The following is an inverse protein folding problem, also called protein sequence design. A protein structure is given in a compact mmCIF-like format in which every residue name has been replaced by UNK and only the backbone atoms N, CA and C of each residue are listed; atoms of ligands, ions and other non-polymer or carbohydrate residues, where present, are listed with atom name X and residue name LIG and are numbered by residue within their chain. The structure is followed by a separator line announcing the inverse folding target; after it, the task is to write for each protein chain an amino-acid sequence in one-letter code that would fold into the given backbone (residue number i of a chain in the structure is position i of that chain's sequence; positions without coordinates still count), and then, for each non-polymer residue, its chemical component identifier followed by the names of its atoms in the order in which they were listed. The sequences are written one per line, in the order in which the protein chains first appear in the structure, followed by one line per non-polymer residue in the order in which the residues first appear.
data_IF_031371597234
#
_entry.id   IF_031371597234
#
_cell.length_a   1.000
_cell.length_b   1.000
_cell.length_c   1.000
_cell.angle_alpha   90.00
_cell.angle_beta   90.00
_cell.angle_gamma   90.00
#
_symmetry.space_group_name_H-M   'P 1'
#
loop_
_entity.id
_entity.type
_entity.pdbx_description
1 polymer ?
#
# COMPACT_ATOMS: atom_id res chain seq x y z
N UNK A 1 13.66 -5.66 -14.31
CA UNK A 1 13.49 -4.75 -12.99
C UNK A 1 13.98 -6.04 -11.75
N UNK A 2 14.70 -6.22 -11.12
CA UNK A 2 15.34 -7.05 -10.17
C UNK A 2 14.35 -6.40 -8.74
N UNK A 3 14.07 -7.38 -7.78
CA UNK A 3 13.73 -7.91 -6.14
C UNK A 3 13.77 -6.13 -5.32
N UNK A 4 15.02 -6.44 -5.71
CA UNK A 4 15.30 -5.01 -5.13
C UNK A 4 15.13 -3.82 -5.21
N UNK A 5 15.11 -3.31 -6.78
CA UNK A 5 14.87 -2.39 -7.43
C UNK A 5 12.99 -1.93 -6.91
N UNK A 6 12.02 -3.37 -7.20
CA UNK A 6 11.09 -2.87 -6.76
C UNK A 6 10.49 -2.67 -5.41
N UNK A 7 11.29 -3.58 -4.41
CA UNK A 7 11.41 -3.46 -2.88
C UNK A 7 11.59 -1.72 -2.73
N UNK A 8 12.57 -0.90 -3.37
CA UNK A 8 12.74 0.58 -3.42
C UNK A 8 12.05 1.13 -3.82
N UNK A 9 11.20 0.66 -4.99
CA UNK A 9 9.99 1.61 -5.45
C UNK A 9 9.02 1.46 -4.48
N UNK A 10 8.35 0.42 -3.94
CA UNK A 10 7.55 0.00 -3.44
C UNK A 10 7.56 0.77 -1.91
N UNK A 11 8.91 0.53 -1.12
CA UNK A 11 8.78 1.22 0.19
C UNK A 11 9.37 3.06 -0.07
N UNK A 12 9.42 3.50 -0.94
CA UNK A 12 9.38 5.00 -1.34
C UNK A 12 8.10 5.22 -1.48
N UNK A 13 6.61 4.34 -2.24
CA UNK A 13 5.41 4.96 -2.45
C UNK A 13 4.49 4.89 -1.15
N UNK A 14 5.16 3.51 -0.46
CA UNK A 14 4.41 3.31 1.23
C UNK A 14 5.27 4.54 2.08
N UNK A 15 6.24 4.41 2.08
CA UNK A 15 6.66 6.20 3.20
C UNK A 15 6.14 7.21 2.40
N UNK A 16 5.98 7.74 1.47
CA UNK A 16 5.33 8.78 0.78
C UNK A 16 4.43 8.80 1.21
N UNK A 17 3.18 7.72 1.27
CA UNK A 17 1.65 7.83 0.86
C UNK A 17 1.41 7.88 2.87
N UNK A 18 2.21 6.97 3.60
CA UNK A 18 2.03 6.63 4.93
C UNK A 18 2.54 8.29 5.36
N UNK A 19 3.10 8.54 4.91
CA UNK A 19 3.87 9.99 5.98
C UNK A 19 2.98 11.09 5.40
N UNK A 20 2.24 10.86 4.38
CA UNK A 20 1.16 12.16 4.34
C UNK A 20 0.05 11.94 4.93
N UNK A 21 -0.85 10.57 4.79
CA UNK A 21 -1.92 10.07 5.62
C UNK A 21 -1.37 10.48 7.12
N UNK A 22 0.00 10.35 7.27
CA UNK A 22 0.49 10.22 9.28
C UNK A 22 -0.18 12.11 9.55
N UNK A 23 0.82 13.05 8.51
CA UNK A 23 0.92 14.20 8.60
C UNK A 23 -0.11 15.36 8.36
N UNK A 24 -0.77 14.79 7.14
CA UNK A 24 -1.76 15.78 6.38
C UNK A 24 -3.22 14.86 5.99
N UNK A 25 -3.58 14.45 6.88
CA UNK A 25 -4.91 13.26 6.62
C UNK A 25 -5.69 13.91 6.10
N UNK A 26 -6.30 15.03 5.97
CA UNK A 26 -7.37 15.77 5.77
C UNK A 26 -7.26 16.24 4.08
N UNK A 27 -6.06 16.45 3.88
CA UNK A 27 -5.56 16.63 2.34
C UNK A 27 -6.10 15.59 1.58
N UNK A 28 -5.13 14.46 2.05
CA UNK A 28 -5.40 13.09 1.84
C UNK A 28 -6.82 12.50 1.53
N UNK A 29 -7.60 12.90 2.26
CA UNK A 29 -9.20 12.54 2.28
C UNK A 29 -9.77 13.46 1.32
N UNK A 30 -9.69 14.37 1.55
CA UNK A 30 -9.95 15.71 0.99
C UNK A 30 -9.70 15.08 -0.74
N UNK A 31 -8.52 14.62 -1.28
CA UNK A 31 -8.13 14.32 -2.66
C UNK A 31 -9.17 12.81 -2.98
N UNK A 32 -9.60 12.40 -2.05
CA UNK A 32 -10.74 11.48 -2.34
C UNK A 32 -12.24 11.30 -2.16
N UNK A 33 -12.69 13.21 -2.09
CA UNK A 33 -13.74 13.34 -1.83
C UNK A 33 -14.35 12.50 -0.35
N UNK A 34 -13.66 12.36 0.26
CA UNK A 34 -14.39 12.07 1.56
C UNK A 34 -14.20 13.72 2.34
N UNK A 35 -15.16 13.74 3.12
CA UNK A 35 -15.64 14.37 3.98
C UNK A 35 -14.80 14.55 5.65
N UNK A 36 -13.50 15.00 5.51
CA UNK A 36 -13.02 14.89 6.86
C UNK A 36 -14.09 15.37 7.87
N UNK A 37 -13.65 13.98 9.00
CA UNK A 37 -13.87 13.49 10.56
C UNK A 37 -13.32 13.29 11.76
N UNK A 38 -13.07 13.53 12.90
CA UNK A 38 -12.28 13.22 13.55
C UNK A 38 -11.88 11.98 13.61
N UNK A 39 -12.95 10.66 13.39
CA UNK A 39 -13.01 9.28 13.18
C UNK A 39 -11.83 8.39 11.93
N UNK A 40 -12.36 9.59 11.11
CA UNK A 40 -11.84 9.58 9.81
C UNK A 40 -10.19 9.85 9.89
N UNK A 41 -10.26 10.88 10.59
CA UNK A 41 -8.62 11.89 10.60
C UNK A 41 -7.66 10.52 11.66
N UNK A 42 -8.28 10.24 12.56
CA UNK A 42 -7.72 9.21 13.38
C UNK A 42 -6.86 7.51 12.36
N UNK A 43 -8.34 7.29 11.93
CA UNK A 43 -8.07 5.98 10.53
C UNK A 43 -6.94 6.47 9.83
N UNK A 44 -7.36 7.69 9.47
CA UNK A 44 -6.16 7.72 7.94
C UNK A 44 -4.99 8.05 8.68
N UNK A 45 -4.62 8.69 9.98
CA UNK A 45 -3.35 8.06 10.49
C UNK A 45 -2.91 6.60 10.97
N UNK A 46 -3.62 5.84 11.73
CA UNK A 46 -3.75 4.40 11.52
C UNK A 46 -2.85 3.99 10.61
N UNK A 47 -3.71 4.05 9.50
CA UNK A 47 -3.41 3.58 7.82
C UNK A 47 -1.94 4.10 7.49
N UNK A 48 -1.90 5.37 8.22
CA UNK A 48 -0.12 6.09 7.48
C UNK A 48 0.99 4.82 8.62
N UNK A 49 0.60 5.26 9.79
CA UNK A 49 1.33 4.49 10.35
C UNK A 49 1.81 2.87 9.77
N UNK A 50 1.01 1.86 9.52
CA UNK A 50 0.68 1.02 9.11
C UNK A 50 1.70 0.96 7.67
N UNK A 51 1.09 2.08 6.65
CA UNK A 51 2.05 2.16 5.09
C UNK A 51 3.75 2.55 5.66
N UNK A 52 4.38 3.33 6.49
CA UNK A 52 5.49 4.08 7.16
C UNK A 52 5.75 2.64 7.55
N UNK A 53 5.29 1.70 8.85
CA UNK A 53 5.80 0.80 8.62
C UNK A 53 6.62 -0.20 7.79
N UNK A 54 5.53 -0.79 7.18
CA UNK A 54 5.73 -1.55 5.74
C UNK A 54 6.54 -0.96 5.03
N UNK A 55 6.44 0.10 4.67
CA UNK A 55 7.96 0.82 3.63
C UNK A 55 8.84 0.84 4.24
N UNK A 56 9.15 1.18 5.52
CA UNK A 56 10.49 0.87 6.61
C UNK A 56 10.99 -0.77 5.98
N UNK A 57 9.98 -1.23 6.41
CA UNK A 57 10.77 -2.67 6.58
C UNK A 57 11.16 -3.25 5.04
N UNK A 58 10.17 -2.81 4.35
CA UNK A 58 10.30 -3.25 2.65
C UNK A 58 12.01 -2.27 2.70
N UNK A 59 12.25 -1.41 3.34
CA UNK A 59 13.40 -0.44 2.55
C UNK A 59 14.41 -1.55 3.40
N UNK A 60 14.23 -1.92 4.66
CA UNK A 60 15.69 -2.68 5.21
C UNK A 60 15.91 -3.61 4.32
N UNK A 61 14.81 -4.76 4.22
CA UNK A 61 15.06 -5.73 3.82
C UNK A 61 14.72 -5.98 2.04
N UNK A 62 15.23 -5.18 1.32
CA UNK A 62 15.10 -4.91 -0.07
C UNK A 62 16.49 -5.25 -0.83
N UNK A 63 17.45 -5.84 0.06
CA UNK A 63 18.56 -6.06 -0.49
C UNK A 63 18.89 -7.88 0.19
N UNK A 64 18.27 -8.26 1.36
CA UNK A 64 18.60 -9.53 1.60
C UNK A 64 17.95 -10.56 0.57
N UNK A 65 18.90 -11.76 0.60
CA UNK A 65 18.60 -12.91 -0.16
C UNK A 65 17.73 -14.00 -0.42
N UNK A 66 16.81 -14.47 -1.00
CA UNK A 66 15.79 -15.30 -1.01
C UNK A 66 15.90 -15.75 0.23
N UNK A 67 14.38 -16.07 0.91
CA UNK A 67 14.68 -17.21 2.02
C UNK A 67 13.18 -17.11 1.79
N UNK A 68 12.96 -18.56 2.80
CA UNK A 68 11.20 -18.39 3.53
C UNK A 68 10.55 -17.17 4.04
N UNK A 69 11.25 -16.35 4.62
CA UNK A 69 11.27 -15.58 5.30
C UNK A 69 10.49 -14.12 4.35
N UNK A 70 11.45 -13.97 3.46
CA UNK A 70 10.78 -12.57 2.38
C UNK A 70 9.72 -13.27 1.46
N UNK A 71 9.88 -14.36 1.40
CA UNK A 71 8.92 -14.99 0.93
C UNK A 71 7.44 -14.40 1.05
N UNK A 72 7.29 -15.14 2.97
CA UNK A 72 5.76 -14.74 3.04
C UNK A 72 5.94 -13.27 3.63
N UNK A 73 7.20 -12.48 3.67
CA UNK A 73 7.09 -10.95 3.37
C UNK A 73 6.31 -10.62 2.18
N UNK A 74 6.95 -10.97 1.09
CA UNK A 74 6.21 -11.21 -0.51
C UNK A 74 4.61 -10.75 -0.20
N UNK A 75 4.14 -12.40 0.13
CA UNK A 75 3.15 -12.68 -0.04
C UNK A 75 1.98 -11.83 0.88
N UNK A 76 2.55 -11.16 2.43
CA UNK A 76 2.06 -10.58 3.06
C UNK A 76 1.60 -8.97 2.36
N UNK A 77 2.54 -8.93 1.58
CA UNK A 77 2.11 -7.41 0.81
C UNK A 77 1.32 -7.87 -0.35
N UNK A 78 1.38 -8.92 -1.10
CA UNK A 78 0.83 -9.02 -2.07
C UNK A 78 -1.00 -9.09 -1.20
N UNK A 79 -0.74 -9.72 -0.23
CA UNK A 79 -2.36 -9.70 0.25
C UNK A 79 -2.73 -8.79 0.48
N UNK A 80 -2.06 -7.85 1.36
CA UNK A 80 -2.16 -6.28 1.82
C UNK A 80 -2.94 -5.25 0.56
N UNK A 81 -2.04 -5.65 -0.58
CA UNK A 81 -2.67 -4.67 -1.92
C UNK A 81 -4.01 -5.42 -1.92
N UNK A 82 -4.06 -6.80 -2.68
CA UNK A 82 -5.32 -6.93 -2.99
C UNK A 82 -6.82 -7.04 -1.98
N UNK A 83 -6.50 -7.01 -0.36
CA UNK A 83 -7.48 -6.91 0.15
C UNK A 83 -7.81 -5.40 0.32
N UNK A 84 -7.24 -4.66 0.37
CA UNK A 84 -7.28 -3.24 0.36
C UNK A 84 -8.03 -2.97 -0.75
N UNK A 85 -7.63 -3.32 -2.23
CA UNK A 85 -8.30 -2.98 -3.74
C UNK A 85 -10.24 -2.88 -3.21
N UNK A 86 -10.86 -4.11 -2.98
CA UNK A 86 -12.09 -4.20 -2.67
C UNK A 86 -12.86 -2.99 -2.01
N UNK A 87 -12.17 -3.18 -0.58
CA UNK A 87 -12.78 -2.02 0.38
C UNK A 87 -12.55 -0.75 0.03
N UNK A 88 -11.66 -0.44 -0.81
CA UNK A 88 -11.87 1.08 -1.54
C UNK A 88 -12.83 0.98 -2.59
N UNK A 89 -13.21 0.14 -3.05
CA UNK A 89 -14.06 0.38 -4.37
C UNK A 89 -15.09 0.12 -3.32
N UNK A 90 -15.73 -0.86 -2.56
CA UNK A 90 -17.08 -0.25 -1.38
C UNK A 90 -16.90 0.72 -1.47
N UNK A 91 -15.87 1.24 -0.50
CA UNK A 91 -16.09 3.03 -0.16
C UNK A 91 -16.61 3.85 -1.02
N UNK A 92 -16.12 4.02 -2.69
CA UNK A 92 -16.67 4.51 -3.52
C UNK A 92 -18.22 3.96 -3.93
N UNK A 93 -18.32 3.00 -4.03
CA UNK A 93 -20.02 2.14 -4.33
C UNK A 93 -20.99 2.48 -3.36
N UNK A 94 -20.31 2.68 -2.38
CA UNK A 94 -21.18 3.53 -0.99
C UNK A 94 -21.16 4.76 -0.77
N UNK A 95 -20.58 5.69 -1.64
CA UNK A 95 -20.41 7.11 -1.26
C UNK A 95 -19.65 7.87 -0.40
N UNK A 96 -18.98 7.14 -0.10
CA UNK A 96 -18.04 7.24 1.36
C UNK A 96 -16.58 8.37 0.36
N UNK A 97 -15.98 7.31 -0.35
CA UNK A 97 -15.19 8.31 -1.36
C UNK A 97 -16.14 8.55 -2.58
N UNK A 98 -15.96 9.68 -2.61
CA UNK A 98 -17.08 10.46 -3.82
C UNK A 98 -16.36 10.58 -5.39
N UNK A 99 -15.11 10.99 -5.34
CA UNK A 99 -14.50 10.90 -6.27
C UNK A 99 -13.44 9.92 -6.76
N UNK A 100 -14.47 10.25 -8.43
CA UNK A 100 -13.53 9.14 -9.24
C UNK A 100 -12.17 9.03 -9.21
N UNK A 101 -11.58 10.33 -9.50
CA UNK A 101 -9.95 10.44 -9.16
C UNK A 101 -9.53 10.22 -7.91
N UNK A 102 -10.15 9.83 -6.66
CA UNK A 102 -10.08 9.57 -5.31
C UNK A 102 -9.77 7.48 -5.40
N UNK A 103 -9.99 7.16 -6.25
CA UNK A 103 -9.94 5.83 -6.05
C UNK A 103 -8.92 5.52 -7.94
N UNK A 104 -8.92 6.16 -8.64
CA UNK A 104 -8.22 5.38 -9.94
C UNK A 104 -6.53 4.98 -9.43
N UNK A 105 -6.08 6.56 -9.22
CA UNK A 105 -4.62 6.09 -8.97
C UNK A 105 -4.08 5.06 -7.93
N UNK A 106 -5.04 4.75 -7.13
CA UNK A 106 -4.97 3.98 -5.40
C UNK A 106 -4.96 2.83 -6.06
N UNK A 107 -6.07 2.60 -6.77
CA UNK A 107 -6.52 1.21 -7.71
C UNK A 107 -5.68 0.68 -8.58
N UNK A 108 -4.79 1.57 -9.08
CA UNK A 108 -3.48 1.23 -10.19
C UNK A 108 -2.65 0.87 -9.73
N UNK A 109 -2.20 1.12 -8.61
CA UNK A 109 -1.04 0.76 -7.35
C UNK A 109 -1.31 -0.46 -6.57
N UNK A 110 -2.38 -0.79 -6.02
CA UNK A 110 -2.92 -1.63 -5.67
C UNK A 110 -2.51 -2.78 -6.46
N UNK A 111 -3.30 -2.98 -7.95
CA UNK A 111 -2.95 -4.04 -8.98
C UNK A 111 -1.42 -3.88 -9.10
N UNK A 112 -0.53 -3.09 -9.31
CA UNK A 112 0.69 -2.71 -9.97
C UNK A 112 2.06 -3.78 -9.01
N UNK A 113 1.59 -3.18 -7.64
CA UNK A 113 2.18 -3.38 -6.65
C UNK A 113 1.90 -4.66 -5.90
N UNK A 114 0.45 -5.52 -6.05
CA UNK A 114 0.03 -6.77 -5.49
C UNK A 114 0.53 -7.49 -6.78
N UNK A 115 0.53 -7.24 -7.79
CA UNK A 115 0.99 -8.12 -9.05
C UNK A 115 2.63 -8.52 -9.14
N UNK A 116 3.38 -7.01 -8.83
CA UNK A 116 4.58 -7.49 -8.28
C UNK A 116 5.44 -7.95 -6.70
N UNK A 117 4.53 -7.99 -6.03
CA UNK A 117 4.38 -8.86 -5.08
C UNK A 117 4.42 -10.09 -4.93
N UNK A 118 3.08 -10.50 -5.61
CA UNK A 118 2.49 -11.80 -6.26
C UNK A 118 3.75 -12.62 -6.57
N UNK A 119 4.63 -11.53 -8.04
CA UNK A 119 5.05 -12.09 -8.87
C UNK A 119 6.94 -12.94 -8.33
N UNK A 120 7.26 -12.03 -7.78
CA UNK A 120 8.38 -11.91 -6.60
C UNK A 120 8.60 -13.29 -5.57
N UNK A 121 6.98 -13.69 -5.59
CA UNK A 121 6.90 -14.35 -3.69
C UNK A 121 6.60 -16.08 -4.45
N UNK A 122 6.16 -15.61 -6.10
CA UNK A 122 6.54 -16.92 -6.67
C UNK A 122 7.59 -17.22 -7.46
N UNK A 123 8.32 -16.24 -7.55
CA UNK A 123 10.00 -16.77 -7.64
C UNK A 123 10.54 -17.19 -6.87
N UNK A 124 9.97 -16.83 -5.51
CA UNK A 124 11.57 -16.94 -4.79
C UNK A 124 11.39 -18.64 -4.31
N UNK A 125 10.24 -19.43 -5.06
CA UNK A 125 9.86 -20.76 -4.69
C UNK A 125 11.01 -21.58 -5.88
N UNK A 126 11.78 -20.93 -6.79
CA UNK A 126 12.76 -21.68 -7.43
C UNK A 126 13.73 -22.34 -6.75
N UNK A 127 14.17 -23.51 -6.87
CA UNK A 127 15.47 -23.65 -6.11
C UNK A 127 16.46 -23.29 -6.60
#
# INVERSE_FOLDING_TARGET
MGRKHFLTFASVVALGVGGAALTVPDALLASKGVVANAAAGVWMREVGVALVSIGFIAWCVRGHADSPTMRAFLWGNALLQLLLLPVEILAYTNGAITSFWGIVPNSILHVLLGFGFFWYARAEARP
#
